data_IF_519965403477
#
_entry.id   IF_519965403477
#
_cell.length_a   1.000
_cell.length_b   1.000
_cell.length_c   1.000
_cell.angle_alpha   90.00
_cell.angle_beta   90.00
_cell.angle_gamma   90.00
#
_symmetry.space_group_name_H-M   'P 1'
#
loop_
_entity.id
_entity.type
_entity.pdbx_description
1 polymer ?
#
# COMPACT_ATOMS: atom_id res chain seq x y z
N UNK A 1 2.50 13.70 -18.41
CA UNK A 1 2.97 12.74 -17.53
C UNK A 1 1.48 11.56 -17.43
N UNK A 2 2.67 10.59 -17.37
CA UNK A 2 1.47 9.15 -17.38
C UNK A 2 0.57 9.33 -15.85
N UNK A 3 -0.81 9.00 -16.30
CA UNK A 3 -2.12 8.54 -15.06
C UNK A 3 -1.88 8.28 -13.72
N UNK A 4 -1.16 7.59 -14.31
CA UNK A 4 -0.76 6.27 -12.71
C UNK A 4 0.57 6.84 -12.17
N UNK A 5 1.29 7.56 -12.93
CA UNK A 5 2.47 8.45 -11.64
C UNK A 5 1.95 9.45 -11.01
N UNK A 6 0.75 9.72 -11.26
CA UNK A 6 0.22 11.11 -10.86
C UNK A 6 -0.72 11.02 -9.74
N UNK A 7 -1.29 9.69 -9.62
CA UNK A 7 -2.29 9.14 -9.36
C UNK A 7 -1.04 8.77 -7.80
N UNK A 8 0.05 8.19 -8.17
CA UNK A 8 1.04 7.13 -7.02
C UNK A 8 1.45 8.16 -6.24
N UNK A 9 1.91 9.53 -7.33
CA UNK A 9 2.88 10.67 -6.21
C UNK A 9 2.02 11.46 -5.63
N UNK A 10 0.85 11.99 -6.05
CA UNK A 10 -0.33 11.99 -5.12
C UNK A 10 -0.28 11.78 -3.89
N UNK A 11 -1.02 10.49 -4.37
CA UNK A 11 -1.08 9.43 -2.68
C UNK A 11 0.25 9.53 -1.98
N UNK A 12 1.64 9.50 -2.56
CA UNK A 12 2.79 9.06 -1.78
C UNK A 12 3.59 10.38 -1.19
N UNK A 13 2.67 11.72 -1.32
CA UNK A 13 3.20 13.11 -1.07
C UNK A 13 2.64 13.05 0.27
N UNK A 14 3.74 13.48 1.09
CA UNK A 14 3.59 14.24 2.59
C UNK A 14 3.86 12.57 3.53
N UNK A 15 4.06 11.68 2.89
CA UNK A 15 3.73 10.05 3.68
C UNK A 15 5.25 9.81 3.90
N UNK A 16 6.06 10.24 3.31
CA UNK A 16 7.56 9.50 3.20
C UNK A 16 7.99 8.15 3.29
N UNK A 17 7.38 7.08 2.48
CA UNK A 17 7.85 6.09 3.17
C UNK A 17 7.59 5.31 4.19
N UNK A 18 6.28 6.04 4.72
CA UNK A 18 5.76 5.51 5.74
C UNK A 18 4.59 4.36 5.96
N UNK A 19 5.07 3.33 6.04
CA UNK A 19 4.44 1.91 5.53
C UNK A 19 3.06 2.60 5.97
N UNK A 20 2.70 2.92 7.57
CA UNK A 20 1.35 2.96 8.29
C UNK A 20 0.42 4.00 7.45
N UNK A 21 1.18 5.12 7.28
CA UNK A 21 0.39 6.01 6.36
C UNK A 21 0.25 5.72 5.08
N UNK A 22 0.60 4.92 3.83
CA UNK A 22 0.52 3.99 3.38
C UNK A 22 -1.14 3.25 3.14
N UNK A 23 -0.74 2.46 4.23
CA UNK A 23 -1.72 1.25 4.44
C UNK A 23 -3.17 1.86 4.92
N UNK A 24 -2.63 3.40 5.76
CA UNK A 24 -3.91 3.58 6.24
C UNK A 24 -4.86 4.41 5.44
N UNK A 25 -4.17 4.74 4.79
CA UNK A 25 -4.89 5.79 3.07
C UNK A 25 -4.90 5.06 1.56
N UNK A 26 -4.77 3.39 1.80
CA UNK A 26 -4.97 3.13 0.26
C UNK A 26 -6.27 2.97 -0.38
N UNK A 27 -7.15 3.23 0.02
CA UNK A 27 -8.21 3.91 -0.80
C UNK A 27 -8.52 4.42 -1.86
N UNK A 28 -7.30 5.55 -1.21
CA UNK A 28 -7.19 7.16 -2.02
C UNK A 28 -6.63 6.43 -3.37
N UNK A 29 -5.81 5.15 -3.72
CA UNK A 29 -5.27 5.18 -4.51
C UNK A 29 -6.27 3.93 -5.29
N UNK A 30 -6.69 3.09 -5.05
CA UNK A 30 -7.31 1.44 -5.09
C UNK A 30 -8.29 2.44 -6.22
N UNK A 31 -8.40 1.17 -7.49
CA UNK A 31 -9.80 1.48 -8.78
C UNK A 31 -10.59 0.82 -7.73
N UNK A 32 -12.07 1.08 -8.25
CA UNK A 32 -13.20 0.67 -7.92
C UNK A 32 -13.35 -0.44 -7.76
N UNK A 33 -14.41 -1.33 -7.30
CA UNK A 33 -14.18 -2.07 -7.02
C UNK A 33 -13.11 -3.50 -6.18
N UNK A 34 -12.35 -2.56 -5.68
CA UNK A 34 -11.04 -3.61 -4.91
C UNK A 34 -11.56 -3.76 -3.73
N UNK A 35 -12.98 -4.60 -3.83
CA UNK A 35 -13.53 -4.62 -2.78
C UNK A 35 -13.03 -5.66 -1.56
N UNK A 36 -12.02 -6.40 -1.85
CA UNK A 36 -11.25 -7.38 -0.88
C UNK A 36 -9.85 -6.34 0.00
N UNK A 37 -10.39 -5.66 -0.15
CA UNK A 37 -9.51 -4.23 0.51
C UNK A 37 -10.55 -3.63 1.88
N UNK A 38 -10.04 -3.76 3.22
CA UNK A 38 -10.42 -3.21 4.59
C UNK A 38 -9.45 -2.15 4.91
N UNK A 39 -9.73 -0.70 4.75
CA UNK A 39 -8.48 0.10 5.16
C UNK A 39 -8.65 -0.02 6.72
N UNK A 40 -7.30 -0.13 7.27
CA UNK A 40 -7.11 -0.44 8.53
C UNK A 40 -7.70 1.32 9.61
N UNK A 41 -7.85 1.13 10.23
CA UNK A 41 -7.42 2.64 11.30
C UNK A 41 -6.27 2.57 11.65
N UNK A 42 -6.10 3.86 12.01
CA UNK A 42 -4.42 3.94 13.06
C UNK A 42 -4.37 3.03 14.17
N UNK A 43 -5.49 2.74 15.10
CA UNK A 43 -5.80 1.59 16.05
C UNK A 43 -5.28 -0.14 15.55
N UNK A 44 -5.44 0.24 14.36
CA UNK A 44 -5.32 -1.45 13.79
C UNK A 44 -3.96 -1.12 13.23
N UNK A 45 -3.07 -0.42 13.21
CA UNK A 45 -1.28 -0.49 12.81
C UNK A 45 -0.68 0.32 13.76
N UNK A 46 -0.56 0.26 15.34
CA UNK A 46 0.23 0.50 16.18
C UNK A 46 1.10 -0.57 16.14
N UNK A 47 1.23 -1.79 16.41
CA UNK A 47 1.77 -2.72 16.36
C UNK A 47 2.68 -3.15 15.52
N UNK A 48 4.14 -3.70 15.14
CA UNK A 48 4.24 -4.26 14.29
C UNK A 48 3.80 -5.18 13.79
N UNK A 49 3.19 -6.42 14.38
CA UNK A 49 2.60 -7.27 14.05
C UNK A 49 1.31 -6.81 13.07
N UNK A 50 0.17 -5.74 13.52
CA UNK A 50 -0.65 -5.42 12.93
C UNK A 50 -0.10 -4.79 11.73
N UNK A 51 0.64 -4.07 11.85
CA UNK A 51 1.72 -3.37 10.61
C UNK A 51 1.19 -4.40 9.61
N UNK A 52 2.41 -5.54 10.40
CA UNK A 52 2.65 -7.05 9.01
C UNK A 52 1.32 -7.49 8.57
N UNK A 53 0.22 -7.78 9.57
CA UNK A 53 -1.01 -8.34 8.69
C UNK A 53 -1.98 -7.57 8.04
N UNK A 54 -1.48 -6.38 7.93
CA UNK A 54 -2.44 -5.17 6.98
C UNK A 54 -1.63 -5.05 6.25
N UNK A 55 -0.10 -5.24 5.98
CA UNK A 55 0.61 -5.43 4.72
C UNK A 55 0.46 -6.46 3.90
N UNK A 56 0.61 -7.80 4.68
CA UNK A 56 0.41 -8.92 3.59
C UNK A 56 -0.71 -9.00 2.97
N UNK A 57 -2.25 -8.62 3.52
CA UNK A 57 -3.54 -8.28 3.09
C UNK A 57 -3.35 -7.21 1.90
N UNK A 58 -3.03 -5.90 1.99
CA UNK A 58 -2.28 -4.91 0.96
C UNK A 58 -1.98 -5.89 -0.46
N UNK A 59 -0.75 -6.30 0.05
CA UNK A 59 -0.44 -7.43 -1.32
C UNK A 59 -1.32 -8.54 -2.22
N UNK A 60 -1.26 -9.00 -1.18
CA UNK A 60 -2.43 -10.16 -1.57
C UNK A 60 -3.87 -9.51 -2.78
N UNK A 61 -3.92 -8.09 -2.62
CA UNK A 61 -4.93 -7.33 -3.24
C UNK A 61 -4.45 -6.68 -4.36
N UNK A 62 -3.38 -6.15 -4.56
CA UNK A 62 -2.40 -5.46 -5.42
C UNK A 62 -1.46 -6.31 -6.31
N UNK A 63 -1.35 -7.53 -5.78
CA UNK A 63 -0.50 -8.25 -6.28
C UNK A 63 -0.45 -8.66 -8.14
N UNK A 64 0.97 -8.18 -8.43
CA UNK A 64 1.12 -8.75 -10.11
C UNK A 64 0.00 -9.57 -10.64
N UNK A 65 0.88 -10.89 -10.22
CA UNK A 65 0.39 -11.83 -10.91
C UNK A 65 -1.45 -11.87 -10.48
N UNK A 66 -1.86 -11.07 -10.11
CA UNK A 66 -3.08 -11.33 -9.74
C UNK A 66 -3.76 -10.75 -10.50
N UNK A 67 -3.49 -9.55 -11.12
CA UNK A 67 -3.71 -8.16 -11.92
C UNK A 67 -3.34 -8.08 -13.36
N UNK A 68 -2.82 -9.78 -14.16
CA UNK A 68 -2.12 -9.30 -14.65
C UNK A 68 -3.52 -9.41 -15.89
N UNK A 69 -3.36 -8.43 -17.03
CA UNK A 69 -4.82 -7.92 -17.91
C UNK A 69 -5.58 -7.25 -17.52
N UNK A 70 -5.73 -6.82 -16.27
CA UNK A 70 -6.55 -6.34 -15.77
C UNK A 70 -6.37 -4.63 -16.23
N UNK A 71 -7.86 -3.46 -16.13
CA UNK A 71 -7.42 -2.50 -16.82
C UNK A 71 -6.52 -1.99 -15.42
N UNK A 72 -6.06 -1.93 -14.60
CA UNK A 72 -5.31 -1.61 -13.30
C UNK A 72 -4.38 -2.04 -12.90
N UNK A 73 -3.80 -3.12 -13.91
CA UNK A 73 -2.21 -3.85 -13.85
C UNK A 73 -1.04 -2.64 -13.57
N UNK A 74 -0.85 -1.52 -14.20
CA UNK A 74 0.00 -0.75 -14.01
C UNK A 74 -0.35 -0.07 -13.08
N UNK A 75 -1.25 0.35 -12.29
CA UNK A 75 -1.28 1.37 -11.31
C UNK A 75 -1.57 0.10 -9.63
N UNK A 76 -1.53 -1.56 -10.25
CA UNK A 76 -1.74 -2.10 -8.56
C UNK A 76 -0.27 -2.56 -8.54
N UNK A 77 0.77 -2.48 -9.96
CA UNK A 77 2.34 -2.97 -9.93
C UNK A 77 3.22 -1.82 -9.71
N UNK A 78 2.68 -0.11 -9.13
CA UNK A 78 3.03 0.70 -8.62
C UNK A 78 2.68 0.62 -7.42
N UNK A 79 1.44 0.11 -6.86
CA UNK A 79 1.23 0.62 -5.61
C UNK A 79 2.04 -0.32 -4.62
N UNK A 80 2.15 -1.96 -5.51
CA UNK A 80 2.41 -2.59 -4.81
C UNK A 80 4.32 -2.70 -4.59
N UNK A 81 5.17 -1.75 -5.66
CA UNK A 81 6.64 -1.20 -5.68
C UNK A 81 6.63 -0.50 -3.93
N UNK A 82 5.45 0.69 -3.69
CA UNK A 82 6.05 1.92 -2.74
C UNK A 82 5.59 1.00 -1.84
N UNK A 83 4.67 -0.22 -1.61
CA UNK A 83 4.65 -0.75 -0.36
C UNK A 83 5.27 -1.61 0.05
N UNK A 84 5.86 -2.31 -1.13
CA UNK A 84 7.36 -3.08 -0.70
C UNK A 84 8.69 -2.43 -0.26
N UNK A 85 8.90 -1.23 -0.51
CA UNK A 85 10.00 -0.45 -0.49
C UNK A 85 9.71 0.52 1.07
N UNK A 86 8.33 1.25 1.28
CA UNK A 86 7.67 1.04 2.63
C UNK A 86 7.72 0.14 3.85
N UNK A 87 7.58 -1.01 3.41
CA UNK A 87 7.28 -2.44 3.89
C UNK A 87 9.31 -2.69 4.41
N UNK A 88 10.20 -2.34 3.24
CA UNK A 88 11.22 -2.85 3.66
C UNK A 88 12.02 -1.64 4.64
N UNK A 89 11.60 -1.19 4.46
CA UNK A 89 12.33 0.48 4.93
C UNK A 89 12.17 0.28 6.74
N UNK A 90 10.77 -0.29 6.79
CA UNK A 90 10.03 -0.62 8.12
C UNK A 90 10.93 -1.87 9.02
N UNK A 91 10.97 -2.53 7.72
CA UNK A 91 11.80 -3.65 8.84
C UNK A 91 13.34 -3.41 9.09
N UNK A 92 14.09 -2.98 7.79
CA UNK A 92 15.33 -2.64 8.52
C UNK A 92 15.27 -1.22 9.91
N UNK A 93 14.18 -0.69 10.00
CA UNK A 93 13.90 0.44 10.44
C UNK A 93 13.85 -0.44 12.36
N UNK A 94 14.13 -1.44 12.25
CA UNK A 94 13.80 -2.30 13.55
C UNK A 94 12.02 -2.99 13.75
N UNK A 95 11.44 -2.79 12.94
CA UNK A 95 9.63 -2.67 13.24
C UNK A 95 8.97 -1.80 14.38
N UNK A 96 9.54 -1.19 14.18
CA UNK A 96 9.22 -0.25 15.40
C UNK A 96 7.15 -0.22 16.01
N UNK A 97 7.27 -0.72 16.94
CA UNK A 97 5.36 -0.14 17.70
C UNK A 97 5.33 1.49 17.31
N UNK A 98 4.32 1.83 17.29
CA UNK A 98 4.18 3.28 17.60
C UNK A 98 3.88 3.49 19.07
#
# INVERSE_FOLDING_TARGET
MDPVAIKIRDWTDGKERNIRALLGSLNDVLWEGAEKWQQPRMADLLSAVQVKKSYYKACLVVHPDKQVGAPHEKLARAIFTELNDAWNAFEQGGSKSL
#
